data_IF_005113973277
#
_entry.id   IF_005113973277
#
_cell.length_a   1.000
_cell.length_b   1.000
_cell.length_c   1.000
_cell.angle_alpha   90.00
_cell.angle_beta   90.00
_cell.angle_gamma   90.00
#
_symmetry.space_group_name_H-M   'P 1'
#
loop_
_entity.id
_entity.type
_entity.pdbx_description
1 polymer ?
#
# COMPACT_ATOMS: atom_id res chain seq x y z
N UNK A 1 -64.14 83.03 59.01
CA UNK A 1 -63.63 81.75 57.95
C UNK A 1 -63.02 80.78 58.67
N UNK A 2 -62.95 79.31 59.16
CA UNK A 2 -61.82 78.90 59.19
C UNK A 2 -60.74 78.30 58.75
N UNK A 3 -59.89 78.15 58.70
CA UNK A 3 -58.17 78.41 57.78
C UNK A 3 -58.32 77.00 57.93
N UNK A 4 -58.76 76.42 58.39
CA UNK A 4 -58.14 74.54 58.81
C UNK A 4 -59.26 74.13 58.07
N UNK A 5 -60.31 74.23 57.79
CA UNK A 5 -61.35 73.50 56.69
C UNK A 5 -61.05 73.86 55.18
N UNK A 6 -60.29 74.88 54.82
CA UNK A 6 -59.67 75.44 53.82
C UNK A 6 -58.86 74.67 53.45
N UNK A 7 -57.93 74.35 54.38
CA UNK A 7 -56.86 73.76 54.07
C UNK A 7 -56.67 72.32 53.69
N UNK A 8 -56.98 71.75 54.55
CA UNK A 8 -58.45 70.58 54.34
C UNK A 8 -58.76 69.91 52.86
N UNK A 9 -59.17 71.19 52.20
CA UNK A 9 -60.05 71.00 51.11
C UNK A 9 -59.01 70.94 49.65
N UNK A 10 -58.05 71.75 49.88
CA UNK A 10 -56.97 72.15 48.73
C UNK A 10 -56.32 70.55 49.12
N UNK A 11 -55.63 70.47 49.84
CA UNK A 11 -54.99 68.52 50.46
C UNK A 11 -55.35 67.70 49.27
N UNK A 12 -56.88 67.94 49.92
CA UNK A 12 -57.52 66.29 49.69
C UNK A 12 -57.74 66.68 47.91
N UNK A 13 -58.30 67.87 47.04
CA UNK A 13 -57.79 68.44 45.56
C UNK A 13 -56.23 67.95 44.75
N UNK A 14 -55.58 68.39 45.41
CA UNK A 14 -54.32 68.10 45.20
C UNK A 14 -53.93 66.75 45.30
N UNK A 15 -54.24 65.90 46.55
CA UNK A 15 -54.20 64.26 46.39
C UNK A 15 -55.25 63.71 45.28
N UNK A 16 -56.51 64.07 45.13
CA UNK A 16 -57.13 63.73 43.56
C UNK A 16 -56.80 63.76 42.25
N UNK A 17 -56.01 64.99 42.20
CA UNK A 17 -55.56 65.84 41.02
C UNK A 17 -53.96 64.46 40.79
N UNK A 18 -53.31 64.21 41.35
CA UNK A 18 -52.20 63.53 41.62
C UNK A 18 -52.95 61.83 41.29
N UNK A 19 -53.95 61.86 41.87
CA UNK A 19 -54.29 60.15 41.73
C UNK A 19 -54.55 60.20 39.99
N UNK A 20 -55.63 61.39 39.79
CA UNK A 20 -55.97 61.86 38.19
C UNK A 20 -54.80 61.25 36.99
N UNK A 21 -53.78 62.05 37.59
CA UNK A 21 -52.53 61.77 36.79
C UNK A 21 -52.28 60.53 36.26
N UNK A 22 -51.85 59.87 37.47
CA UNK A 22 -51.63 58.61 37.49
C UNK A 22 -52.39 57.03 36.76
N UNK A 23 -53.36 57.78 37.40
CA UNK A 23 -54.39 56.99 36.52
C UNK A 23 -54.35 56.94 34.97
N UNK A 24 -54.16 58.04 33.99
CA UNK A 24 -54.20 59.06 32.81
C UNK A 24 -52.82 58.17 32.42
N UNK A 25 -51.57 58.34 33.00
CA UNK A 25 -50.42 57.73 32.89
C UNK A 25 -50.49 56.11 32.87
N UNK A 26 -51.43 55.88 33.65
CA UNK A 26 -51.48 54.08 33.33
C UNK A 26 -52.08 53.68 32.02
N UNK A 27 -53.38 54.46 32.17
CA UNK A 27 -54.55 54.50 30.95
C UNK A 27 -53.52 54.41 29.62
N UNK A 28 -52.47 55.46 29.22
CA UNK A 28 -51.39 55.82 27.98
C UNK A 28 -51.12 54.15 28.07
N UNK A 29 -50.01 54.14 29.02
CA UNK A 29 -48.87 53.05 29.05
C UNK A 29 -49.99 51.75 28.62
N UNK A 30 -51.46 51.21 29.12
CA UNK A 30 -52.13 50.03 28.89
C UNK A 30 -52.38 50.13 26.80
N UNK A 31 -52.39 51.32 26.61
CA UNK A 31 -52.82 51.63 25.43
C UNK A 31 -51.57 51.31 24.62
N UNK A 32 -50.29 51.69 24.67
CA UNK A 32 -49.19 51.45 23.99
C UNK A 32 -48.48 50.02 24.37
N UNK A 33 -48.84 49.15 25.54
CA UNK A 33 -49.01 48.04 25.45
C UNK A 33 -49.98 47.09 24.86
N UNK A 34 -50.89 47.70 24.86
CA UNK A 34 -52.20 47.31 23.83
C UNK A 34 -51.90 46.94 22.17
N UNK A 35 -51.09 48.61 21.54
CA UNK A 35 -50.60 48.06 20.40
C UNK A 35 -49.18 47.85 20.23
N UNK A 36 -48.75 47.22 20.99
CA UNK A 36 -46.97 46.47 21.44
C UNK A 36 -47.59 45.10 20.93
N UNK A 37 -48.85 44.55 21.79
CA UNK A 37 -49.52 43.18 21.48
C UNK A 37 -49.72 42.97 20.46
N UNK A 38 -50.53 44.08 19.22
CA UNK A 38 -50.92 43.67 18.28
C UNK A 38 -50.04 43.51 16.86
N UNK A 39 -49.00 44.67 17.46
CA UNK A 39 -47.98 44.50 16.26
C UNK A 39 -47.10 42.76 16.40
N UNK A 40 -47.00 42.17 17.71
CA UNK A 40 -46.26 41.19 18.04
C UNK A 40 -47.00 40.52 17.36
N UNK A 41 -48.23 40.16 17.64
CA UNK A 41 -49.15 39.33 17.43
C UNK A 41 -48.94 39.11 15.43
N UNK A 42 -49.33 40.31 15.09
CA UNK A 42 -48.90 40.20 13.46
C UNK A 42 -47.59 39.82 12.90
N UNK A 43 -46.66 40.09 13.63
CA UNK A 43 -45.01 39.35 13.58
C UNK A 43 -45.44 38.40 13.80
N UNK A 44 -45.80 37.42 14.81
CA UNK A 44 -45.94 36.14 14.77
C UNK A 44 -46.79 35.15 13.54
N UNK A 45 -47.85 36.17 13.15
CA UNK A 45 -48.75 35.49 12.29
C UNK A 45 -47.97 35.13 10.62
N UNK A 46 -47.13 36.38 10.63
CA UNK A 46 -46.03 36.52 9.43
C UNK A 46 -45.09 35.76 9.57
N UNK A 47 -44.56 35.31 10.36
CA UNK A 47 -43.26 33.99 10.88
C UNK A 47 -43.78 32.83 10.74
N UNK A 48 -45.12 32.88 11.09
CA UNK A 48 -46.06 31.08 11.01
C UNK A 48 -46.04 30.86 9.45
N UNK A 49 -46.91 31.94 9.24
CA UNK A 49 -46.63 31.79 7.32
C UNK A 49 -45.45 31.26 6.93
N UNK A 50 -44.41 32.38 6.61
CA UNK A 50 -43.14 32.12 6.12
C UNK A 50 -42.68 30.50 6.89
N UNK A 51 -42.71 30.28 7.67
CA UNK A 51 -42.29 28.83 8.27
C UNK A 51 -42.94 27.66 7.99
N UNK A 52 -44.58 27.87 7.35
CA UNK A 52 -44.64 27.10 6.76
C UNK A 52 -44.27 26.81 5.01
N UNK A 53 -44.36 28.40 4.44
CA UNK A 53 -43.90 28.21 3.41
C UNK A 53 -42.17 27.56 3.12
N UNK A 54 -41.38 27.98 3.75
CA UNK A 54 -39.74 27.15 4.38
C UNK A 54 -39.80 25.47 4.44
N UNK A 55 -41.16 25.11 4.88
CA UNK A 55 -41.50 23.65 5.50
C UNK A 55 -41.52 23.39 4.14
N UNK A 56 -42.65 23.48 2.87
CA UNK A 56 -42.97 23.24 2.03
C UNK A 56 -41.63 23.14 1.19
N UNK A 57 -41.18 23.85 0.92
CA UNK A 57 -40.21 24.11 0.21
C UNK A 57 -39.07 22.86 0.55
N UNK A 58 -38.59 22.64 1.99
CA UNK A 58 -37.94 21.79 2.58
C UNK A 58 -38.43 20.44 2.19
N UNK A 59 -39.82 20.13 2.08
CA UNK A 59 -40.30 18.44 1.39
C UNK A 59 -40.15 18.43 -0.05
N UNK A 60 -39.94 19.39 -0.73
CA UNK A 60 -40.12 19.32 -2.45
C UNK A 60 -38.34 19.39 -2.30
N UNK A 61 -37.43 20.11 -1.78
CA UNK A 61 -36.14 19.81 -1.66
C UNK A 61 -35.61 18.09 -1.34
N UNK A 62 -36.34 17.87 -0.52
CA UNK A 62 -36.19 16.53 0.07
C UNK A 62 -36.81 15.19 -1.12
N UNK A 63 -37.87 15.78 -1.32
CA UNK A 63 -38.73 14.72 -2.24
C UNK A 63 -37.53 14.80 -4.21
N UNK A 64 -37.11 15.57 -4.71
CA UNK A 64 -35.91 15.93 -5.27
C UNK A 64 -34.63 14.75 -5.09
N UNK A 65 -34.35 15.22 -3.99
CA UNK A 65 -32.69 14.93 -3.59
C UNK A 65 -33.01 12.85 -3.73
N UNK A 66 -34.14 12.94 -3.16
CA UNK A 66 -34.41 11.34 -3.14
C UNK A 66 -34.88 10.90 -4.63
N UNK A 67 -35.18 11.55 -5.37
CA UNK A 67 -35.34 11.03 -7.10
C UNK A 67 -33.63 10.83 -7.17
N UNK A 68 -33.10 11.99 -7.63
CA UNK A 68 -31.50 11.84 -7.90
C UNK A 68 -30.78 10.87 -6.93
N UNK A 69 -30.81 10.45 -6.12
CA UNK A 69 -30.34 9.83 -4.99
C UNK A 69 -30.59 7.95 -5.97
N UNK A 70 -32.25 7.57 -6.25
CA UNK A 70 -32.59 6.83 -7.10
C UNK A 70 -31.99 6.49 -8.19
N UNK A 71 -31.98 7.49 -8.84
CA UNK A 71 -31.25 7.94 -10.51
C UNK A 71 -30.09 7.24 -10.10
N UNK A 72 -29.11 7.63 -9.59
CA UNK A 72 -27.61 7.37 -8.59
C UNK A 72 -27.45 6.30 -9.07
N UNK A 73 -28.36 5.59 -8.16
CA UNK A 73 -28.08 3.89 -7.77
C UNK A 73 -28.81 2.96 -9.25
N UNK A 74 -29.27 3.52 -9.65
CA UNK A 74 -29.85 3.10 -10.97
C UNK A 74 -28.83 3.06 -11.86
N UNK A 75 -28.00 4.32 -11.96
CA UNK A 75 -27.13 4.33 -12.90
C UNK A 75 -25.50 3.51 -12.17
N UNK A 76 -25.19 3.29 -11.38
CA UNK A 76 -24.28 2.69 -10.38
C UNK A 76 -24.47 1.06 -10.92
N UNK A 77 -26.30 0.32 -10.96
CA UNK A 77 -26.71 -0.45 -10.76
C UNK A 77 -25.90 -1.10 -12.93
N UNK A 78 -26.45 -0.42 -13.30
CA UNK A 78 -26.09 -0.42 -14.56
C UNK A 78 -24.08 -0.08 -15.11
N UNK A 79 -23.40 0.73 -14.27
CA UNK A 79 -22.04 0.71 -15.06
C UNK A 79 -21.70 -0.62 -14.41
N UNK A 80 -21.79 -1.28 -13.11
CA UNK A 80 -21.27 -2.01 -12.37
C UNK A 80 -21.18 -3.37 -12.93
N UNK A 81 -22.04 -3.73 -14.12
CA UNK A 81 -22.50 -5.07 -14.83
C UNK A 81 -21.35 -4.64 -16.23
N UNK A 82 -21.03 -3.64 -16.54
CA UNK A 82 -20.21 -3.17 -17.62
C UNK A 82 -18.52 -4.09 -17.36
N UNK A 83 -18.54 -5.34 -18.29
CA UNK A 83 -17.44 -6.14 -18.55
C UNK A 83 -16.55 -5.20 -19.71
N UNK A 84 -15.72 -4.52 -19.34
CA UNK A 84 -14.64 -3.68 -20.25
C UNK A 84 -14.31 -5.07 -20.87
N UNK A 85 -14.53 -5.65 -21.75
CA UNK A 85 -13.68 -6.57 -23.03
C UNK A 85 -12.59 -5.37 -24.29
N UNK A 86 -11.47 -5.68 -23.46
CA UNK A 86 -10.20 -5.19 -24.51
C UNK A 86 -9.85 -5.98 -25.29
N UNK A 87 -9.95 -6.26 -26.59
CA UNK A 87 -9.36 -7.20 -27.48
C UNK A 87 -7.64 -6.47 -27.70
N UNK A 88 -6.66 -7.56 -27.86
CA UNK A 88 -5.82 -7.12 -27.85
C UNK A 88 -5.08 -7.87 -29.88
N UNK A 89 -4.56 -6.64 -30.17
CA UNK A 89 -4.10 -6.86 -31.92
C UNK A 89 -3.72 -8.29 -32.22
N UNK A 90 -4.25 -8.82 -33.05
CA UNK A 90 -3.56 -10.16 -33.56
C UNK A 90 -2.36 -9.93 -33.84
N UNK A 91 -1.92 -9.04 -34.56
CA UNK A 91 -0.34 -8.92 -35.24
C UNK A 91 0.70 -8.67 -33.79
N UNK A 92 -0.02 -7.93 -32.64
CA UNK A 92 0.88 -7.89 -31.84
C UNK A 92 0.91 -9.35 -30.64
N UNK A 93 -0.34 -10.52 -30.91
CA UNK A 93 0.01 -11.57 -30.51
C UNK A 93 0.67 -12.34 -30.80
N UNK A 94 1.18 -12.37 -32.76
CA UNK A 94 1.73 -13.01 -33.40
C UNK A 94 3.08 -12.71 -33.48
N UNK A 95 3.22 -11.40 -32.99
CA UNK A 95 4.72 -10.95 -32.97
C UNK A 95 5.33 -11.31 -31.62
N UNK A 96 4.74 -11.47 -30.50
CA UNK A 96 5.00 -11.86 -29.52
C UNK A 96 5.27 -13.64 -29.47
N UNK A 97 4.42 -14.46 -30.44
CA UNK A 97 4.65 -15.85 -30.37
C UNK A 97 5.80 -15.75 -30.88
N UNK A 98 5.97 -15.19 -32.40
CA UNK A 98 7.29 -15.53 -33.16
C UNK A 98 8.60 -14.94 -32.41
N UNK A 99 8.82 -13.65 -31.40
CA UNK A 99 9.87 -13.81 -30.95
C UNK A 99 9.74 -14.76 -29.52
N UNK A 100 9.02 -15.37 -29.16
CA UNK A 100 9.23 -16.41 -28.28
C UNK A 100 9.74 -17.47 -28.84
N UNK A 101 9.34 -17.85 -30.50
CA UNK A 101 10.06 -18.63 -31.27
C UNK A 101 11.58 -18.91 -31.40
N UNK A 102 11.86 -17.18 -31.86
CA UNK A 102 13.65 -17.22 -32.20
C UNK A 102 13.78 -17.45 -30.80
N UNK A 103 13.95 -16.97 -29.62
CA UNK A 103 13.93 -16.74 -28.65
C UNK A 103 14.47 -18.11 -28.40
N UNK A 104 13.67 -19.08 -28.19
CA UNK A 104 13.82 -20.83 -27.94
C UNK A 104 14.86 -21.49 -29.16
N UNK A 105 14.26 -21.15 -30.03
CA UNK A 105 15.47 -21.83 -30.88
C UNK A 105 17.24 -20.76 -31.30
N UNK A 106 17.46 -19.64 -30.67
CA UNK A 106 18.58 -19.40 -30.17
C UNK A 106 18.93 -20.08 -29.07
N UNK A 107 18.14 -19.89 -28.32
CA UNK A 107 18.68 -20.53 -26.63
C UNK A 107 19.14 -22.39 -26.87
N UNK A 108 18.21 -23.30 -27.74
CA UNK A 108 18.19 -24.11 -28.01
C UNK A 108 19.70 -24.46 -28.90
N UNK A 109 20.24 -23.24 -29.46
CA UNK A 109 21.78 -23.98 -30.78
C UNK A 109 22.69 -23.28 -29.79
N UNK A 110 22.28 -22.43 -28.85
CA UNK A 110 23.98 -21.91 -28.09
C UNK A 110 23.98 -23.41 -27.04
N UNK A 111 23.56 -23.83 -26.18
CA UNK A 111 23.17 -24.96 -25.54
C UNK A 111 23.18 -26.50 -26.06
N UNK A 112 23.14 -26.43 -27.80
CA UNK A 112 24.00 -27.52 -28.50
C UNK A 112 25.47 -27.49 -28.96
N UNK A 113 25.76 -25.99 -28.70
CA UNK A 113 27.21 -25.94 -29.11
C UNK A 113 28.06 -25.81 -28.01
N UNK A 114 27.02 -25.48 -26.19
CA UNK A 114 27.86 -25.53 -25.34
C UNK A 114 28.39 -27.16 -24.77
N UNK A 115 27.60 -27.83 -24.71
CA UNK A 115 27.17 -29.14 -25.42
C UNK A 115 28.58 -29.76 -26.09
N UNK A 116 28.30 -29.52 -27.00
CA UNK A 116 29.29 -30.22 -28.43
C UNK A 116 31.17 -29.74 -27.65
N UNK A 117 31.31 -28.43 -27.11
CA UNK A 117 32.35 -27.84 -26.86
C UNK A 117 32.98 -28.82 -25.79
N UNK A 118 31.85 -28.62 -24.64
CA UNK A 118 32.09 -29.52 -23.51
C UNK A 118 32.42 -31.04 -23.66
N UNK A 119 31.68 -31.86 -24.62
CA UNK A 119 31.93 -32.93 -25.08
C UNK A 119 33.63 -33.10 -25.19
N UNK A 120 33.57 -32.34 -26.68
CA UNK A 120 35.18 -31.47 -26.89
C UNK A 120 36.42 -32.08 -26.22
N UNK A 121 36.32 -30.90 -25.30
CA UNK A 121 37.34 -30.78 -24.36
C UNK A 121 37.89 -32.25 -23.54
N UNK A 122 36.16 -32.55 -22.98
CA UNK A 122 36.55 -33.87 -22.55
C UNK A 122 36.88 -34.89 -22.90
N UNK A 123 36.80 -35.28 -24.38
CA UNK A 123 37.06 -36.28 -25.09
C UNK A 123 38.63 -36.07 -25.31
N UNK A 124 39.14 -34.68 -25.76
CA UNK A 124 40.40 -34.30 -25.90
C UNK A 124 41.44 -34.93 -24.83
N UNK A 125 41.10 -33.99 -23.38
CA UNK A 125 41.29 -34.09 -21.86
C UNK A 125 41.94 -36.23 -21.74
N UNK A 126 40.73 -36.93 -22.47
CA UNK A 126 41.22 -38.29 -22.12
C UNK A 126 41.90 -38.80 -22.90
N UNK A 127 42.07 -38.56 -24.23
CA UNK A 127 42.57 -38.44 -25.28
C UNK A 127 44.66 -38.42 -24.80
N UNK A 128 44.32 -37.02 -24.41
CA UNK A 128 45.50 -36.70 -24.30
C UNK A 128 46.28 -37.27 -22.80
N UNK A 129 45.11 -37.63 -21.78
CA UNK A 129 45.46 -38.70 -20.79
C UNK A 129 46.08 -40.21 -21.18
N UNK A 130 45.28 -40.76 -21.92
CA UNK A 130 45.57 -41.84 -22.58
C UNK A 130 47.40 -42.24 -23.04
N UNK A 131 47.24 -41.74 -24.05
CA UNK A 131 48.36 -41.09 -24.90
C UNK A 131 49.27 -40.93 -24.43
N UNK A 132 49.80 -39.98 -23.13
CA UNK A 132 50.55 -40.12 -22.28
C UNK A 132 50.84 -41.31 -21.43
N UNK A 133 49.70 -41.97 -20.77
CA UNK A 133 49.88 -43.50 -20.18
C UNK A 133 50.77 -44.56 -21.05
N UNK A 134 50.00 -44.53 -22.48
CA UNK A 134 50.46 -45.21 -23.04
C UNK A 134 51.99 -45.17 -23.82
N UNK A 135 52.96 -43.58 -23.42
CA UNK A 135 54.23 -43.20 -23.82
C UNK A 135 54.82 -43.77 -22.65
N UNK A 136 54.27 -43.92 -21.54
CA UNK A 136 54.96 -44.10 -19.89
C UNK A 136 55.15 -43.11 -19.68
N UNK A 137 54.61 -41.75 -19.79
CA UNK A 137 55.24 -40.45 -19.52
C UNK A 137 54.33 -39.72 -18.52
N UNK A 138 53.29 -40.71 -17.70
CA UNK A 138 52.78 -40.12 -16.84
C UNK A 138 53.05 -39.44 -15.37
N UNK A 139 52.89 -38.53 -14.84
CA UNK A 139 53.66 -37.74 -13.99
C UNK A 139 54.99 -38.42 -13.00
N UNK A 140 54.24 -39.78 -12.50
CA UNK A 140 54.96 -40.96 -12.03
C UNK A 140 55.94 -41.58 -12.74
N UNK A 141 55.58 -41.75 -13.95
CA UNK A 141 56.63 -42.51 -14.62
C UNK A 141 57.05 -42.27 -15.63
N UNK A 142 57.21 -40.46 -15.96
CA UNK A 142 57.71 -39.59 -16.64
C UNK A 142 59.88 -39.87 -16.01
N UNK A 143 60.52 -40.37 -17.12
CA UNK A 143 62.04 -40.31 -16.85
C UNK A 143 62.46 -39.59 -15.61
N UNK A 144 62.11 -38.08 -15.18
CA UNK A 144 62.77 -37.24 -14.61
C UNK A 144 62.20 -37.77 -13.10
N UNK A 145 61.12 -37.74 -12.90
CA UNK A 145 60.38 -38.50 -11.78
C UNK A 145 60.79 -40.00 -11.34
N UNK A 146 60.82 -41.30 -12.03
CA UNK A 146 61.39 -42.06 -12.01
C UNK A 146 62.68 -42.68 -11.61
N UNK A 147 63.58 -41.34 -12.02
CA UNK A 147 65.11 -41.28 -11.66
C UNK A 147 65.05 -41.08 -10.34
N UNK A 148 64.40 -39.88 -9.89
CA UNK A 148 64.36 -38.78 -8.88
C UNK A 148 64.03 -40.21 -7.49
N UNK A 149 63.03 -40.35 -7.77
CA UNK A 149 62.29 -41.92 -7.04
C UNK A 149 63.15 -43.11 -6.52
N UNK A 150 64.05 -43.39 -7.89
CA UNK A 150 65.17 -44.45 -7.84
C UNK A 150 66.27 -44.42 -7.09
N UNK A 151 66.28 -42.81 -6.72
CA UNK A 151 67.75 -41.43 -6.05
C UNK A 151 67.14 -42.14 -5.25
N UNK A 152 66.20 -41.83 -4.27
CA UNK A 152 65.55 -42.01 -2.82
C UNK A 152 65.45 -43.34 -2.60
N UNK A 153 64.67 -44.36 -2.71
CA UNK A 153 64.80 -45.68 -2.55
C UNK A 153 66.07 -46.38 -2.90
N UNK A 154 66.76 -46.54 -3.79
CA UNK A 154 68.22 -47.17 -3.66
C UNK A 154 69.02 -47.46 -2.16
N UNK A 155 69.33 -45.71 -1.95
CA UNK A 155 69.99 -45.76 -0.50
C UNK A 155 68.92 -46.65 0.60
N UNK A 156 67.99 -46.91 0.67
CA UNK A 156 67.08 -47.00 1.72
C UNK A 156 67.18 -48.20 1.11
N UNK A 157 66.92 -49.04 0.41
CA UNK A 157 66.84 -50.35 0.22
C UNK A 157 68.36 -51.23 0.49
N UNK A 158 69.46 -50.13 -0.05
CA UNK A 158 71.01 -50.66 0.12
C UNK A 158 71.04 -50.82 1.73
N UNK A 159 70.87 -49.93 2.65
CA UNK A 159 71.04 -49.98 4.05
C UNK A 159 70.19 -51.10 4.52
N UNK A 160 68.60 -51.23 4.20
CA UNK A 160 67.96 -52.14 4.55
C UNK A 160 68.31 -53.87 4.72
N UNK A 161 69.09 -53.63 3.27
CA UNK A 161 69.59 -55.10 2.88
C UNK A 161 71.03 -55.37 3.65
N UNK A 162 71.87 -54.35 3.88
CA UNK A 162 73.26 -54.58 4.31
C UNK A 162 72.73 -54.91 6.23
N UNK A 163 72.00 -53.88 6.68
CA UNK A 163 71.49 -54.33 8.00
C UNK A 163 70.52 -55.65 8.34
N UNK A 164 70.04 -56.15 7.93
CA UNK A 164 69.75 -58.01 7.61
C UNK A 164 70.82 -58.78 7.67
N UNK A 165 71.95 -58.22 6.67
CA UNK A 165 72.90 -59.51 6.51
C UNK A 165 73.90 -59.21 7.46
N UNK A 166 74.25 -57.49 8.19
CA UNK A 166 74.53 -58.02 9.32
C UNK A 166 74.39 -58.35 10.50
N UNK A 167 73.03 -58.40 10.57
CA UNK A 167 72.34 -59.33 11.80
C UNK A 167 72.50 -60.43 11.80
N UNK A 168 72.44 -60.97 10.15
CA UNK A 168 72.63 -62.52 9.95
C UNK A 168 73.46 -62.76 10.18
N UNK A 169 74.89 -61.99 9.93
CA UNK A 169 76.17 -62.89 10.60
C UNK A 169 76.66 -62.48 11.72
N UNK A 170 76.53 -61.37 12.45
CA UNK A 170 76.35 -61.26 13.77
C UNK A 170 75.57 -62.73 15.03
N UNK A 171 75.06 -62.96 13.98
CA UNK A 171 74.05 -64.16 14.66
C UNK A 171 74.98 -65.60 14.46
N UNK A 172 75.54 -65.58 13.64
CA UNK A 172 76.69 -66.98 13.09
C UNK A 172 77.58 -66.39 14.08
N UNK A 173 78.20 -65.53 14.11
CA UNK A 173 79.40 -65.64 14.69
C UNK A 173 79.47 -65.46 16.30
N UNK A 174 78.15 -66.00 16.44
CA UNK A 174 77.94 -65.98 18.49
C UNK A 174 77.47 -67.77 18.98
#
# INVERSE_FOLDING_TARGET
>A
MDFGSFENSIDKNIETDKASDKFDQQLQAYKDAGNSLTLAKSGVEMATASMHEAKDKLSEASDKANTVTKAIEAYIGKVKDITVKAKVDDADMEQAINNRKKLIENESKLLEDHRKANKDILTRHFYDMSNMMSRNEGVWLSNGWVKTLLWIFLPCFLYTVISIVYFVASYIDK
#
